data_IF_879869640328
#
_entry.id   IF_879869640328
#
_cell.length_a   1.000
_cell.length_b   1.000
_cell.length_c   1.000
_cell.angle_alpha   90.00
_cell.angle_beta   90.00
_cell.angle_gamma   90.00
#
_symmetry.space_group_name_H-M   'P 1'
#
loop_
_entity.id
_entity.type
_entity.pdbx_description
1 polymer ?
#
# COMPACT_ATOMS: atom_id res chain seq x y z
N UNK A 1 -2.38 -27.22 5.66
CA UNK A 1 -3.85 -26.75 6.29
C UNK A 1 -3.50 -25.55 7.17
N UNK A 2 -3.74 -25.84 8.53
CA UNK A 2 -3.69 -24.46 9.29
C UNK A 2 -2.58 -23.71 9.36
N UNK A 3 -1.27 -24.17 9.36
CA UNK A 3 -0.04 -23.32 9.34
C UNK A 3 -0.17 -22.12 8.13
N UNK A 4 -0.56 -23.51 7.16
CA UNK A 4 -0.82 -22.54 5.75
C UNK A 4 -1.55 -21.51 5.64
N UNK A 5 -2.43 -21.62 6.25
CA UNK A 5 -4.00 -20.71 6.41
C UNK A 5 -3.30 -19.40 7.17
N UNK A 6 -2.83 -19.71 8.71
CA UNK A 6 -2.21 -18.88 9.08
C UNK A 6 -0.69 -18.10 8.72
N UNK A 7 0.00 -18.35 7.83
CA UNK A 7 1.29 -17.82 7.41
C UNK A 7 0.22 -16.90 6.41
N UNK A 8 -0.61 -17.40 5.31
CA UNK A 8 -1.15 -16.78 4.12
C UNK A 8 -1.86 -15.15 4.72
N UNK A 9 -2.64 -15.26 6.38
CA UNK A 9 -3.37 -14.60 6.95
C UNK A 9 -1.78 -13.46 7.20
N UNK A 10 -0.91 -13.64 7.98
CA UNK A 10 0.31 -12.84 8.39
C UNK A 10 1.06 -12.13 7.07
N UNK A 11 1.22 -12.76 6.05
CA UNK A 11 1.73 -11.93 4.96
C UNK A 11 0.53 -11.16 4.30
N UNK A 12 -0.58 -11.98 4.15
CA UNK A 12 -1.77 -10.61 3.64
C UNK A 12 -1.80 -9.48 4.27
N UNK A 13 -1.76 -9.43 5.99
CA UNK A 13 -1.89 -8.67 7.19
C UNK A 13 -0.64 -7.52 6.61
N UNK A 14 0.73 -7.89 6.48
CA UNK A 14 1.83 -7.45 6.38
C UNK A 14 1.49 -6.49 5.27
N UNK A 15 0.91 -6.66 4.16
CA UNK A 15 1.05 -6.09 3.01
C UNK A 15 0.16 -4.94 2.75
N UNK A 16 -1.11 -5.42 3.00
CA UNK A 16 -2.27 -4.62 3.51
C UNK A 16 -2.00 -2.81 4.72
N UNK A 17 -1.70 -3.51 5.43
CA UNK A 17 -0.34 -2.26 6.61
C UNK A 17 0.38 -1.81 5.56
N UNK A 18 1.27 -2.16 4.68
CA UNK A 18 2.33 -1.25 4.25
C UNK A 18 1.38 -0.31 3.09
N UNK A 19 0.34 -1.43 2.82
CA UNK A 19 -0.40 0.11 1.57
C UNK A 19 -1.01 1.10 1.93
N UNK A 20 -1.99 0.86 3.52
CA UNK A 20 -2.58 1.72 4.47
C UNK A 20 -1.43 3.21 4.95
N UNK A 21 -0.09 2.39 4.87
CA UNK A 21 0.93 3.47 5.22
C UNK A 21 1.31 4.23 4.09
N UNK A 22 1.29 3.80 3.03
CA UNK A 22 1.40 4.53 1.23
C UNK A 22 0.45 5.41 1.38
N UNK A 23 -1.20 4.82 1.39
CA UNK A 23 -1.88 5.56 1.30
C UNK A 23 -1.59 7.30 1.50
N UNK A 24 -1.38 6.99 3.01
CA UNK A 24 -1.46 8.17 3.70
C UNK A 24 -0.39 8.96 3.89
N UNK A 25 0.83 8.27 3.41
CA UNK A 25 2.05 9.06 2.80
C UNK A 25 1.68 10.13 1.31
N UNK A 26 0.87 9.07 0.44
CA UNK A 26 0.36 9.74 -0.89
C UNK A 26 -0.53 11.18 -0.25
N UNK A 27 -1.94 10.90 0.56
CA UNK A 27 -2.47 12.24 1.11
C UNK A 27 -1.47 13.42 1.97
N UNK A 28 -0.74 13.15 2.16
CA UNK A 28 0.53 13.70 2.63
C UNK A 28 1.19 14.37 1.68
N UNK A 29 1.02 14.31 0.60
CA UNK A 29 1.65 14.78 -0.74
C UNK A 29 3.32 14.37 -0.49
N UNK A 30 3.63 13.36 -0.18
CA UNK A 30 5.07 12.69 -0.11
C UNK A 30 5.50 12.34 -1.51
N UNK A 31 6.52 12.43 -1.71
CA UNK A 31 6.63 11.92 -3.26
C UNK A 31 6.84 10.54 -3.13
N UNK A 32 6.40 10.05 -5.11
CA UNK A 32 6.85 8.81 -5.01
C UNK A 32 7.86 7.74 -4.60
N UNK A 33 8.72 8.24 -5.11
CA UNK A 33 10.43 7.78 -5.41
C UNK A 33 10.77 7.48 -3.23
N UNK A 34 10.33 8.30 -2.34
CA UNK A 34 10.38 8.48 -1.48
C UNK A 34 9.35 7.69 -1.02
N UNK A 35 8.37 7.56 -1.26
CA UNK A 35 7.40 6.27 -0.25
C UNK A 35 7.93 5.41 -1.36
N UNK A 36 8.22 5.06 -2.23
CA UNK A 36 9.04 3.22 -3.00
C UNK A 36 9.89 3.34 -1.73
N UNK A 37 10.79 4.21 -1.42
CA UNK A 37 11.92 3.88 -0.59
C UNK A 37 12.09 3.18 0.95
N UNK A 38 10.90 4.18 1.60
CA UNK A 38 10.36 3.73 2.97
C UNK A 38 9.41 2.20 2.63
N UNK A 39 8.73 2.09 1.75
CA UNK A 39 7.39 1.09 1.78
C UNK A 39 7.81 -0.28 0.98
N UNK A 40 9.30 0.18 0.45
CA UNK A 40 9.21 -1.55 -0.58
C UNK A 40 8.40 -1.55 -1.35
N UNK A 41 6.95 -0.72 -1.44
CA UNK A 41 6.55 -1.43 -2.91
C UNK A 41 7.14 -0.38 -3.97
N UNK A 42 7.09 -1.34 -5.08
CA UNK A 42 7.31 -0.33 -6.36
C UNK A 42 6.82 0.55 -6.74
N UNK A 43 7.10 0.83 -7.76
CA UNK A 43 6.07 2.45 -8.37
C UNK A 43 4.63 2.11 -8.98
N UNK A 44 4.46 1.35 -9.71
CA UNK A 44 3.21 0.90 -10.35
C UNK A 44 2.38 0.37 -9.49
N UNK A 45 2.53 0.06 -7.92
CA UNK A 45 1.72 -0.58 -7.03
C UNK A 45 1.43 0.83 -6.06
N UNK A 46 2.13 2.01 -6.43
CA UNK A 46 2.29 3.37 -6.06
C UNK A 46 1.57 3.99 -6.55
N UNK A 47 1.26 3.89 -7.87
CA UNK A 47 0.61 4.36 -9.10
C UNK A 47 -1.07 4.03 -8.74
N UNK A 48 -0.87 2.77 -8.67
CA UNK A 48 -2.39 2.37 -8.18
C UNK A 48 -3.15 2.91 -7.27
N UNK A 49 -2.73 2.96 -6.08
CA UNK A 49 -2.66 3.05 -4.81
C UNK A 49 -3.25 4.74 -4.80
N UNK A 50 -2.27 5.64 -5.71
CA UNK A 50 -2.83 6.84 -5.88
C UNK A 50 -3.80 7.62 -7.00
N UNK A 51 -4.20 6.04 -8.31
CA UNK A 51 -5.42 6.56 -8.63
C UNK A 51 -6.59 5.75 -8.38
N UNK A 52 -6.32 5.12 -6.86
CA UNK A 52 -7.75 4.60 -6.11
C UNK A 52 -8.03 5.64 -5.30
N UNK A 53 -7.17 6.34 -4.57
CA UNK A 53 -7.45 7.42 -3.83
C UNK A 53 -8.01 8.74 -4.65
N UNK A 54 -8.11 9.19 -5.85
CA UNK A 54 -8.53 10.20 -6.69
C UNK A 54 -9.74 9.34 -7.06
N UNK A 55 -10.32 8.69 -7.08
CA UNK A 55 -11.44 8.42 -7.26
C UNK A 55 -12.50 7.96 -6.31
N UNK A 56 -12.06 7.50 -4.85
CA UNK A 56 -12.82 7.75 -3.55
C UNK A 56 -12.97 8.94 -2.94
N UNK A 57 -12.36 10.39 -3.54
CA UNK A 57 -12.38 11.85 -3.50
C UNK A 57 -13.41 12.24 -4.08
N UNK A 58 -13.57 11.81 -5.24
CA UNK A 58 -14.60 12.32 -6.85
C UNK A 58 -16.13 11.92 -6.19
N UNK A 59 -16.65 11.20 -5.46
CA UNK A 59 -17.79 10.48 -5.05
C UNK A 59 -18.28 11.12 -3.81
#
# INVERSE_FOLDING_TARGET
>A
MYQEIFHEGEVKGEKQAIQNIALNMLRNSMNMEDIVKLTGLNLQEIEQLNSSLNTEESN
#
